data_IF_327203570438
#
_entry.id   IF_327203570438
#
_cell.length_a   1.000
_cell.length_b   1.000
_cell.length_c   1.000
_cell.angle_alpha   90.00
_cell.angle_beta   90.00
_cell.angle_gamma   90.00
#
_symmetry.space_group_name_H-M   'P 1'
#
loop_
_entity.id
_entity.type
_entity.pdbx_description
1 polymer ?
#
# COMPACT_ATOMS: atom_id res chain seq x y z
N UNK A 1 13.38 -7.20 -1.78
CA UNK A 1 11.92 -7.30 -2.34
C UNK A 1 11.37 -8.11 -1.49
N UNK A 2 9.95 -7.98 -1.17
CA UNK A 2 8.93 -8.74 -0.43
C UNK A 2 8.12 -9.18 -1.90
N UNK A 3 7.00 -10.18 -1.81
CA UNK A 3 5.96 -10.53 -2.19
C UNK A 3 4.74 -9.58 -2.29
N UNK A 4 4.40 -9.34 -3.00
CA UNK A 4 2.65 -8.90 -2.24
C UNK A 4 1.53 -9.60 -2.94
N UNK A 5 1.02 -10.07 -1.83
CA UNK A 5 -0.12 -10.83 -2.11
C UNK A 5 -1.56 -9.91 -2.03
N UNK A 6 -2.50 -9.85 -2.84
CA UNK A 6 -3.36 -8.66 -2.95
C UNK A 6 -4.61 -9.44 -2.49
N UNK A 7 -5.43 -8.90 -1.42
CA UNK A 7 -7.02 -9.80 -1.66
C UNK A 7 -7.56 -9.40 -2.91
N UNK A 8 -8.50 -9.73 -3.48
CA UNK A 8 -9.22 -10.27 -4.28
C UNK A 8 -10.19 -8.66 -4.77
N UNK A 9 -10.80 -7.80 -3.83
CA UNK A 9 -11.29 -6.98 -3.34
C UNK A 9 -10.45 -5.67 -3.46
N UNK A 10 -9.34 -5.82 -2.97
CA UNK A 10 -7.84 -4.68 -2.98
C UNK A 10 -7.41 -4.70 -5.02
N UNK A 11 -7.67 -5.45 -5.34
CA UNK A 11 -7.43 -5.47 -6.83
C UNK A 11 -8.94 -4.90 -7.65
N UNK A 12 -9.39 -5.12 -7.19
CA UNK A 12 -10.93 -4.69 -7.91
C UNK A 12 -11.09 -3.26 -7.42
N UNK A 13 -10.70 -2.73 -6.28
CA UNK A 13 -10.59 -1.06 -6.16
C UNK A 13 -9.46 -0.92 -6.80
N UNK A 14 -8.21 -1.28 -6.86
CA UNK A 14 -7.14 -0.45 -7.38
C UNK A 14 -7.97 -0.29 -9.21
N UNK A 15 -8.12 -0.99 -9.45
CA UNK A 15 -9.19 -0.78 -11.11
C UNK A 15 -9.93 0.05 -10.98
N UNK A 16 -10.59 0.13 -10.11
CA UNK A 16 -11.79 1.04 -10.07
C UNK A 16 -11.44 2.20 -9.99
N UNK A 17 -10.41 3.05 -9.72
CA UNK A 17 -9.13 4.17 -9.40
C UNK A 17 -8.90 4.82 -10.56
N UNK A 18 -9.37 6.21 -10.79
CA UNK A 18 -9.32 7.37 -11.46
C UNK A 18 -7.59 7.17 -12.06
N UNK A 19 -7.35 7.35 -13.40
CA UNK A 19 -5.86 6.84 -13.83
C UNK A 19 -4.96 7.62 -12.79
N UNK A 20 -4.84 9.12 -12.88
CA UNK A 20 -4.07 9.51 -11.43
C UNK A 20 -3.81 8.77 -10.37
N UNK A 21 -4.79 8.59 -9.77
CA UNK A 21 -5.04 7.84 -8.48
C UNK A 21 -4.65 6.20 -8.21
N UNK A 22 -4.34 5.31 -9.71
CA UNK A 22 -3.55 4.49 -10.14
C UNK A 22 -2.76 4.46 -9.84
N UNK A 23 -2.15 5.26 -11.09
CA UNK A 23 -0.41 5.72 -10.84
C UNK A 23 0.01 6.04 -9.62
N UNK A 24 -0.56 6.64 -8.64
CA UNK A 24 -0.07 7.00 -7.21
C UNK A 24 0.00 5.96 -6.24
N UNK A 25 -0.67 5.04 -6.50
CA UNK A 25 -1.27 3.71 -5.77
C UNK A 25 -0.52 2.09 -5.99
N UNK A 26 0.29 2.43 -7.58
CA UNK A 26 1.03 1.76 -8.12
C UNK A 26 2.39 2.05 -7.62
N UNK A 27 2.73 3.25 -7.60
CA UNK A 27 4.25 3.96 -7.49
C UNK A 27 4.29 3.57 -5.37
N UNK A 28 3.14 3.60 -4.70
CA UNK A 28 3.55 3.17 -3.21
C UNK A 28 3.69 1.76 -3.13
N UNK A 29 3.11 0.64 -3.74
CA UNK A 29 3.04 -0.92 -4.08
C UNK A 29 4.68 -1.09 -4.24
N UNK A 30 4.99 -0.15 -5.33
CA UNK A 30 6.59 -0.70 -5.90
C UNK A 30 7.22 -0.22 -4.52
N UNK A 31 7.31 1.08 -3.74
CA UNK A 31 7.86 0.92 -2.73
C UNK A 31 7.97 0.00 -1.40
N UNK A 32 6.25 -0.37 -1.42
CA UNK A 32 5.90 -1.23 -0.38
C UNK A 32 6.79 -2.52 -0.60
N UNK A 33 7.02 -3.08 -2.07
CA UNK A 33 7.85 -4.17 -2.82
C UNK A 33 9.26 -4.30 -1.96
N UNK A 34 9.94 -3.24 -2.50
CA UNK A 34 11.34 -2.69 -1.75
C UNK A 34 11.71 -2.82 -0.60
N UNK A 35 10.69 -2.21 0.17
CA UNK A 35 11.23 -1.91 1.69
C UNK A 35 9.99 -2.99 2.49
N UNK A 36 9.03 -2.85 2.45
CA UNK A 36 8.19 -3.71 3.24
C UNK A 36 7.90 -2.82 4.08
N UNK A 37 7.99 -3.53 5.81
CA UNK A 37 7.26 -3.12 7.18
C UNK A 37 8.57 -2.08 7.57
N UNK A 38 9.61 -1.73 6.76
CA UNK A 38 10.89 -0.71 6.96
C UNK A 38 10.30 0.45 5.93
N UNK A 39 9.33 0.06 5.14
CA UNK A 39 8.43 1.67 4.75
C UNK A 39 8.18 2.37 5.65
N UNK A 40 8.33 3.79 6.19
CA UNK A 40 8.05 4.67 7.20
C UNK A 40 6.70 6.18 6.65
N UNK A 41 6.67 6.66 7.54
CA UNK A 41 6.09 7.98 7.35
C UNK A 41 6.78 8.87 6.10
N UNK A 42 5.78 9.14 5.39
CA UNK A 42 4.63 9.59 4.99
C UNK A 42 3.71 8.55 4.40
N UNK A 43 4.61 7.63 4.32
CA UNK A 43 3.84 6.42 2.69
C UNK A 43 3.25 5.49 3.85
N UNK A 44 3.97 4.98 5.13
CA UNK A 44 2.76 3.90 5.96
C UNK A 44 2.36 4.45 7.10
N UNK A 45 2.10 4.19 7.62
CA UNK A 45 1.64 4.08 9.47
C UNK A 45 1.22 2.49 10.07
N UNK A 46 1.58 2.91 11.02
CA UNK A 46 1.49 1.08 12.09
C UNK A 46 -0.11 1.92 12.68
N UNK A 47 -0.78 0.78 12.25
CA UNK A 47 -2.05 1.08 13.18
C UNK A 47 -2.39 0.07 14.47
N UNK A 48 -2.11 -1.31 14.44
CA UNK A 48 -2.23 -1.99 15.87
C UNK A 48 -0.97 -3.40 14.84
N UNK A 49 -0.61 -3.87 16.33
CA UNK A 49 -0.06 -5.17 16.28
C UNK A 49 0.11 -5.55 14.86
N UNK A 50 1.40 -5.69 13.89
CA UNK A 50 1.34 -6.10 12.36
C UNK A 50 0.37 -5.60 11.43
N UNK A 51 -0.66 -4.95 11.67
CA UNK A 51 -1.50 -3.87 10.81
C UNK A 51 -0.51 -2.79 10.58
N UNK A 52 -0.33 -1.95 9.46
CA UNK A 52 -0.15 -0.88 8.30
C UNK A 52 -1.14 -0.57 7.48
N UNK A 53 -1.18 0.75 8.04
CA UNK A 53 -1.62 1.88 6.62
C UNK A 53 -0.76 1.98 5.20
N UNK A 54 -0.85 1.44 4.48
CA UNK A 54 0.15 2.29 2.86
C UNK A 54 -1.09 3.18 2.69
N UNK A 55 -0.30 4.64 2.24
CA UNK A 55 -0.58 5.75 2.07
C UNK A 55 -0.21 6.32 0.48
N UNK A 56 -1.26 6.31 -0.20
CA UNK A 56 -1.38 6.30 -2.02
C UNK A 56 -1.20 8.12 -2.30
N UNK A 57 -0.84 8.66 -2.68
CA UNK A 57 -0.49 10.52 -2.53
C UNK A 57 -0.90 11.42 -1.31
N UNK A 58 -1.49 12.49 -1.61
CA UNK A 58 -1.44 13.38 -0.51
C UNK A 58 -1.97 14.11 -0.35
N UNK A 59 -2.91 15.43 -0.95
CA UNK A 59 -3.86 16.14 -0.75
C UNK A 59 -5.54 15.28 -1.24
N UNK A 60 -5.19 14.35 -2.22
CA UNK A 60 -6.11 13.46 -2.57
C UNK A 60 -5.51 12.10 -2.30
N UNK A 61 -5.82 11.18 -1.76
CA UNK A 61 -4.97 9.87 -0.37
C UNK A 61 -5.55 8.99 -0.75
N UNK A 62 -5.91 7.85 -1.60
CA UNK A 62 -6.10 6.39 -1.35
C UNK A 62 -5.42 5.63 -0.03
N UNK A 63 -6.10 4.77 0.67
CA UNK A 63 -5.41 4.45 1.17
C UNK A 63 -5.66 2.90 1.58
N UNK A 64 -4.91 1.67 1.81
CA UNK A 64 -5.22 0.62 2.65
C UNK A 64 -4.35 -0.24 3.64
N UNK A 65 -4.33 -1.06 4.00
CA UNK A 65 -4.14 -1.18 4.66
C UNK A 65 -3.35 -3.12 4.54
N UNK A 66 -2.23 -3.23 5.38
CA UNK A 66 -1.22 -4.64 4.53
C UNK A 66 -0.74 -4.81 5.99
N UNK A 67 -0.74 -6.29 6.10
CA UNK A 67 0.33 -7.26 6.69
C UNK A 67 1.28 -7.64 6.73
N UNK A 68 2.97 -8.00 7.14
CA UNK A 68 3.75 -8.28 6.77
C UNK A 68 3.96 -9.94 7.22
N UNK A 69 5.12 -10.51 6.87
CA UNK A 69 5.56 -12.10 7.44
C UNK A 69 6.81 -12.45 6.51
N UNK A 70 7.69 -12.45 7.36
CA UNK A 70 9.12 -13.38 7.18
C UNK A 70 9.18 -14.35 7.47
N UNK A 71 9.48 -15.56 6.86
CA UNK A 71 9.61 -17.05 6.66
C UNK A 71 10.80 -17.72 7.47
#
# INVERSE_FOLDING_TARGET
MFELLFHPEAIAEIESLTPLMKAKVLNALDKLEAQGNLLRFPHTRPIREGLFELRAGSKDISRTFFAFAIG
#
